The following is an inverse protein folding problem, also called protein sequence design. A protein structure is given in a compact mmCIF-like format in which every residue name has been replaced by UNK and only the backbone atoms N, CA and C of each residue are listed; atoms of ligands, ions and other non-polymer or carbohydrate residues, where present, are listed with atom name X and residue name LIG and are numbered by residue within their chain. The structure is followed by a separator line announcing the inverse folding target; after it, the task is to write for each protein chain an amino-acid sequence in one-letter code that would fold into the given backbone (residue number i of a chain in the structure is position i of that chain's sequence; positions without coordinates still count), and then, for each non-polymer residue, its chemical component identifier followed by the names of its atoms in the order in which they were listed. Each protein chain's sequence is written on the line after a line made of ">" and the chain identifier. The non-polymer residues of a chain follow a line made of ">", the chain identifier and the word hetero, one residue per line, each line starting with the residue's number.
data_IF_307945186548
#
_entry.id   IF_307945186548
#
_cell.length_a   1.000
_cell.length_b   1.000
_cell.length_c   1.000
_cell.angle_alpha   90.00
_cell.angle_beta   90.00
_cell.angle_gamma   90.00
#
_symmetry.space_group_name_H-M   'P 1'
#
loop_
_entity.id
_entity.type
_entity.pdbx_description
1 polymer ?
#
# COMPACT_ATOMS: atom_id res chain seq x y z
N UNK A 1 4.44 68.97 30.23
CA UNK A 1 4.04 68.86 29.12
C UNK A 1 5.01 67.58 28.52
N UNK A 2 3.82 66.62 28.63
CA UNK A 2 4.08 64.83 28.36
C UNK A 2 3.96 64.98 26.51
N UNK A 3 5.13 64.87 25.64
CA UNK A 3 5.10 64.53 24.25
C UNK A 3 4.42 62.83 24.22
N UNK A 4 3.09 62.43 23.54
CA UNK A 4 3.22 60.82 23.77
C UNK A 4 3.33 60.82 22.27
N UNK A 5 4.55 59.45 22.33
CA UNK A 5 5.03 59.50 20.96
C UNK A 5 3.98 58.20 19.85
N UNK A 6 3.52 58.91 19.18
CA UNK A 6 2.67 58.53 18.14
C UNK A 6 3.33 57.12 17.71
N UNK A 7 2.59 55.83 18.16
CA UNK A 7 3.15 54.16 16.73
C UNK A 7 3.04 54.37 15.80
N UNK A 8 3.35 54.41 15.10
CA UNK A 8 2.65 53.91 13.70
C UNK A 8 2.53 52.83 13.05
N UNK A 9 1.33 52.03 13.42
CA UNK A 9 1.03 50.70 13.19
C UNK A 9 1.26 50.84 11.24
N UNK A 10 2.15 50.10 10.98
CA UNK A 10 2.48 49.94 9.47
C UNK A 10 1.86 48.34 9.42
N UNK A 11 0.26 48.19 8.65
CA UNK A 11 -0.50 47.81 7.93
C UNK A 11 -0.02 47.29 6.77
N UNK A 12 -0.27 45.71 6.63
CA UNK A 12 0.10 45.25 5.13
C UNK A 12 -1.19 45.96 4.36
N UNK A 13 -0.57 46.30 2.92
CA UNK A 13 -1.26 46.53 1.40
C UNK A 13 -1.88 45.86 1.26
N UNK A 14 -3.04 45.79 0.96
CA UNK A 14 -4.14 45.09 -0.03
C UNK A 14 -3.64 44.54 -1.40
N UNK A 15 -2.34 44.77 -2.22
CA UNK A 15 -1.56 44.30 -2.98
C UNK A 15 -0.38 43.47 -2.66
N UNK A 16 0.22 43.49 -1.01
CA UNK A 16 0.97 42.87 -1.16
C UNK A 16 0.06 41.39 -0.51
N UNK A 17 -0.91 41.26 0.18
CA UNK A 17 -1.67 39.92 0.51
C UNK A 17 -2.32 39.30 -1.17
N UNK A 18 -2.23 40.08 -2.22
CA UNK A 18 -3.00 39.91 -3.44
C UNK A 18 -1.72 39.15 -4.12
N UNK A 19 -0.37 39.71 -3.89
CA UNK A 19 0.84 38.49 -4.63
C UNK A 19 0.96 37.43 -3.65
N UNK A 20 1.13 37.46 -2.24
CA UNK A 20 1.06 36.06 -1.38
C UNK A 20 0.63 34.89 -1.86
N UNK A 21 -1.20 35.52 -2.06
CA UNK A 21 -1.99 34.47 -1.98
C UNK A 21 -2.05 33.72 -3.78
N UNK A 22 -1.65 34.81 -4.48
CA UNK A 22 -0.69 34.54 -5.79
C UNK A 22 -0.26 33.54 -6.03
N UNK A 23 1.27 33.83 -5.77
CA UNK A 23 2.42 33.13 -5.40
C UNK A 23 1.91 31.34 -4.45
N UNK A 24 1.68 31.86 -2.91
CA UNK A 24 1.08 30.66 -2.59
C UNK A 24 0.08 29.07 -3.24
N UNK A 25 -1.07 30.12 -4.14
CA UNK A 25 -1.62 29.25 -4.68
C UNK A 25 -0.85 28.61 -5.96
N UNK A 26 0.20 28.58 -6.83
CA UNK A 26 0.91 28.12 -7.75
C UNK A 26 1.91 27.35 -6.90
N UNK A 27 2.43 27.86 -5.63
CA UNK A 27 2.90 26.32 -4.92
C UNK A 27 2.44 25.06 -4.69
N UNK A 28 0.75 25.86 -4.04
CA UNK A 28 0.14 24.61 -3.37
C UNK A 28 -0.38 23.99 -4.76
N UNK A 29 -0.67 24.31 -5.60
CA UNK A 29 -0.82 23.45 -7.42
C UNK A 29 0.48 22.44 -7.40
N UNK A 30 1.55 22.86 -6.91
CA UNK A 30 2.61 21.35 -7.04
C UNK A 30 2.54 20.79 -6.23
N UNK A 31 2.25 21.30 -4.87
CA UNK A 31 2.56 20.56 -3.79
C UNK A 31 1.60 19.23 -3.87
N UNK A 32 0.23 19.57 -4.43
CA UNK A 32 -0.63 18.55 -3.97
C UNK A 32 -0.37 17.21 -4.66
N UNK A 33 0.31 17.30 -6.60
CA UNK A 33 0.62 16.28 -7.04
C UNK A 33 1.84 15.67 -6.58
N UNK A 34 2.81 16.15 -5.87
CA UNK A 34 4.31 15.72 -5.29
C UNK A 34 3.66 14.65 -3.88
N UNK A 35 2.62 15.29 -3.34
CA UNK A 35 1.71 14.49 -2.16
C UNK A 35 1.52 12.68 -2.93
N UNK A 36 0.72 12.91 -4.01
CA UNK A 36 -0.40 11.67 -4.09
C UNK A 36 1.04 11.01 -4.85
N UNK A 37 2.15 11.18 -5.66
CA UNK A 37 2.79 10.36 -5.77
C UNK A 37 4.09 9.79 -5.12
N UNK A 38 4.53 10.34 -3.80
CA UNK A 38 4.60 9.71 -2.84
C UNK A 38 3.86 8.90 -1.92
N UNK A 39 2.18 8.81 -1.32
CA UNK A 39 1.77 8.02 -1.55
C UNK A 39 1.69 6.96 -1.80
N UNK A 40 1.34 6.96 -3.52
CA UNK A 40 1.14 5.52 -4.25
C UNK A 40 2.35 4.79 -3.92
N UNK A 41 3.81 5.43 -3.95
CA UNK A 41 5.51 4.66 -3.63
C UNK A 41 5.25 4.26 -2.32
N UNK A 42 4.69 4.91 -1.53
CA UNK A 42 4.68 4.18 -0.20
C UNK A 42 3.81 2.87 0.00
N UNK A 43 2.35 2.99 -0.26
CA UNK A 43 1.75 1.81 -0.32
C UNK A 43 2.46 0.56 -1.28
N UNK A 44 3.04 1.18 -2.57
CA UNK A 44 4.24 0.05 -3.31
C UNK A 44 4.98 -0.34 -2.44
N UNK A 45 5.68 0.32 -1.62
CA UNK A 45 6.87 -0.30 -0.33
C UNK A 45 6.06 -1.39 0.43
N UNK A 46 4.23 -0.46 1.06
CA UNK A 46 3.73 -1.78 2.01
C UNK A 46 3.35 -3.11 1.40
N UNK A 47 3.69 -3.60 0.19
CA UNK A 47 2.69 -4.07 -0.52
C UNK A 47 3.73 -5.25 -0.60
N UNK A 48 5.13 -4.63 -1.05
CA UNK A 48 6.42 -5.30 -1.47
C UNK A 48 6.70 -5.91 0.18
N UNK A 49 6.33 -5.19 1.59
CA UNK A 49 6.78 -5.70 2.38
C UNK A 49 5.59 -7.40 3.14
N UNK A 50 4.78 -6.77 2.52
CA UNK A 50 3.67 -7.74 3.02
C UNK A 50 3.20 -9.08 2.28
N UNK A 51 3.41 -8.58 0.63
CA UNK A 51 4.02 -9.80 -0.10
C UNK A 51 5.24 -11.14 0.56
N UNK A 52 6.69 -10.19 1.09
CA UNK A 52 7.85 -10.97 1.78
C UNK A 52 6.93 -11.71 2.94
N UNK A 53 6.37 -10.78 3.53
CA UNK A 53 5.84 -11.60 4.88
C UNK A 53 5.25 -12.99 4.80
N UNK A 54 4.55 -12.55 3.64
CA UNK A 54 3.66 -13.93 2.98
C UNK A 54 4.58 -15.24 2.32
N UNK A 55 5.48 -14.77 1.75
CA UNK A 55 6.69 -15.88 1.29
C UNK A 55 7.05 -16.58 2.72
N UNK A 56 7.60 -15.70 3.45
CA UNK A 56 8.49 -15.92 4.65
C UNK A 56 7.54 -17.25 5.40
N UNK A 57 6.18 -16.98 5.66
CA UNK A 57 5.42 -17.07 6.21
C UNK A 57 5.12 -18.83 5.65
N UNK A 58 4.78 -18.53 3.88
CA UNK A 58 4.47 -19.90 3.15
C UNK A 58 5.61 -21.03 3.21
N UNK A 59 6.95 -20.58 3.04
CA UNK A 59 8.31 -21.29 3.56
C UNK A 59 8.35 -21.73 4.71
N UNK A 60 8.21 -21.26 5.86
CA UNK A 60 7.90 -22.03 7.02
C UNK A 60 6.71 -23.10 7.79
N UNK A 61 5.84 -22.88 6.79
CA UNK A 61 4.65 -23.92 6.71
C UNK A 61 5.32 -24.93 6.01
N UNK A 62 5.76 -24.39 4.93
CA UNK A 62 6.30 -25.71 3.64
C UNK A 62 7.62 -26.54 4.06
N UNK A 63 8.35 -26.30 5.36
CA UNK A 63 9.68 -26.37 6.02
C UNK A 63 8.73 -27.65 7.07
N UNK A 64 7.31 -27.33 7.21
CA UNK A 64 6.80 -27.92 8.71
C UNK A 64 5.80 -28.75 7.84
N UNK A 65 5.39 -28.78 7.13
CA UNK A 65 3.99 -29.74 6.37
C UNK A 65 4.57 -30.29 5.30
N UNK A 66 5.54 -30.04 4.69
CA UNK A 66 5.95 -30.42 3.36
C UNK A 66 5.63 -30.66 2.12
N UNK A 67 4.63 -29.15 2.13
CA UNK A 67 3.96 -28.63 0.85
C UNK A 67 3.16 -27.48 1.38
N UNK A 68 3.24 -26.42 -0.20
CA UNK A 68 2.68 -25.19 0.66
C UNK A 68 0.73 -25.66 0.72
N UNK A 69 0.31 -24.41 1.49
CA UNK A 69 -1.25 -24.87 1.46
C UNK A 69 -2.40 -24.47 -0.17
N UNK A 70 -3.11 -26.09 -0.38
CA UNK A 70 -3.44 -26.42 -1.01
C UNK A 70 -4.79 -25.38 -1.60
N UNK A 71 -4.82 -24.69 -2.18
CA UNK A 71 -6.10 -24.07 -2.74
C UNK A 71 -7.12 -24.55 -4.38
N UNK A 72 -8.11 -24.60 -4.05
CA UNK A 72 -8.82 -25.39 -5.21
C UNK A 72 -9.15 -24.18 -6.59
N UNK A 73 -8.52 -23.14 -6.25
CA UNK A 73 -8.50 -22.12 -7.07
C UNK A 73 -7.93 -21.21 -6.65
N UNK A 74 -7.92 -19.50 -7.21
CA UNK A 74 -7.13 -18.54 -7.31
C UNK A 74 -7.78 -17.99 -5.82
N UNK A 75 -7.18 -17.39 -4.77
CA UNK A 75 -8.07 -17.12 -3.52
C UNK A 75 -7.55 -15.63 -3.22
N UNK A 76 -8.29 -14.35 -2.71
CA UNK A 76 -7.66 -13.81 -2.06
C UNK A 76 -7.33 -13.68 -0.75
N UNK A 77 -6.14 -13.39 -0.29
CA UNK A 77 -5.54 -14.08 1.11
C UNK A 77 -6.64 -12.85 2.08
N UNK A 78 -7.63 -13.36 2.89
CA UNK A 78 -8.15 -12.84 4.44
C UNK A 78 -9.57 -12.51 3.65
N UNK A 79 -9.74 -12.43 2.26
CA UNK A 79 -11.32 -13.04 1.50
C UNK A 79 -11.94 -13.54 1.91
N UNK A 80 -13.68 -13.18 1.86
CA UNK A 80 -14.23 -14.34 2.68
C UNK A 80 -14.45 -15.59 1.92
N UNK A 81 -13.33 -15.43 1.14
CA UNK A 81 -13.49 -16.82 0.15
C UNK A 81 -12.14 -17.74 0.58
N UNK A 82 -11.01 -17.13 1.40
CA UNK A 82 -10.08 -17.49 1.64
C UNK A 82 -10.22 -18.72 3.16
N UNK A 83 -10.01 -19.91 2.44
CA UNK A 83 -9.79 -21.71 3.37
C UNK A 83 -9.09 -22.28 3.62
N UNK A 84 -8.20 -21.78 2.49
CA UNK A 84 -7.17 -22.71 2.40
C UNK A 84 -5.50 -22.05 3.04
N UNK A 85 -5.13 -20.83 2.57
CA UNK A 85 -4.21 -19.59 2.90
C UNK A 85 -4.05 -19.09 4.35
N UNK A 86 -4.90 -18.06 4.24
CA UNK A 86 -5.04 -16.99 5.73
C UNK A 86 -5.66 -17.90 7.07
N UNK A 87 -6.18 -18.67 7.02
CA UNK A 87 -6.68 -19.15 8.08
C UNK A 87 -5.51 -20.63 8.85
N UNK A 88 -5.02 -20.66 7.40
CA UNK A 88 -4.11 -21.83 7.94
C UNK A 88 -2.67 -21.63 8.45
N UNK A 89 -2.58 -20.29 8.02
CA UNK A 89 -1.15 -19.91 8.37
C UNK A 89 -0.87 -18.86 9.77
N UNK A 90 -2.80 -18.50 10.14
CA UNK A 90 -2.70 -17.64 11.25
C UNK A 90 -2.81 -19.01 12.41
N UNK A 91 -3.41 -19.69 12.13
CA UNK A 91 -3.96 -21.24 13.40
C UNK A 91 -2.88 -21.61 13.27
N UNK A 92 -1.30 -21.89 12.42
CA UNK A 92 0.03 -22.52 13.01
C UNK A 92 0.84 -21.16 13.51
N UNK A 93 0.33 -19.93 13.49
CA UNK A 93 0.96 -18.90 13.43
C UNK A 93 2.75 -18.43 12.93
N UNK A 94 2.74 -18.49 11.72
CA UNK A 94 3.05 -18.47 10.53
C UNK A 94 3.03 -16.87 10.57
N UNK A 95 2.15 -16.32 10.58
CA UNK A 95 1.35 -14.65 10.03
C UNK A 95 1.18 -14.15 11.92
N UNK A 96 2.42 -13.36 12.23
CA UNK A 96 2.51 -12.51 13.12
C UNK A 96 1.73 -11.06 13.24
N UNK A 97 0.55 -10.89 13.70
CA UNK A 97 -0.30 -10.09 14.23
C UNK A 97 -2.01 -10.41 13.75
N UNK A 98 -2.09 -12.31 13.86
CA UNK A 98 -3.58 -12.48 13.73
C UNK A 98 -4.45 -11.99 12.49
N UNK A 99 -4.34 -11.30 11.29
CA UNK A 99 -4.57 -11.19 10.15
C UNK A 99 -3.61 -10.79 9.15
N UNK A 100 -4.43 -11.66 7.90
CA UNK A 100 -3.73 -11.88 6.70
C UNK A 100 -3.45 -10.72 6.50
N UNK A 101 -2.08 -10.32 5.37
CA UNK A 101 -1.70 -8.60 5.04
C UNK A 101 -3.40 -8.59 4.36
N UNK A 102 -3.22 -7.03 4.77
CA UNK A 102 -4.48 -6.20 3.79
C UNK A 102 -4.11 -5.29 3.17
N UNK A 103 -4.65 -4.93 1.58
CA UNK A 103 -3.60 -3.94 0.86
C UNK A 103 -4.48 -2.70 1.34
N UNK A 104 -3.67 -1.27 1.77
CA UNK A 104 -3.94 -0.49 2.36
C UNK A 104 -5.06 0.06 1.34
N UNK A 105 -5.32 0.09 0.42
CA UNK A 105 -6.62 0.73 -0.26
C UNK A 105 -7.30 0.07 -0.83
N UNK A 106 -7.69 -0.83 -0.75
CA UNK A 106 -8.78 -1.92 -1.44
C UNK A 106 -9.40 -2.60 -0.45
N UNK A 107 -8.32 -2.89 0.53
CA UNK A 107 -8.55 -3.88 1.88
C UNK A 107 -8.43 -5.31 1.25
N UNK A 108 -9.89 -6.34 1.59
CA UNK A 108 -9.60 -7.45 0.74
C UNK A 108 -10.79 -7.36 -0.07
N UNK A 109 -11.66 -5.88 -0.57
CA UNK A 109 -12.07 -6.00 -1.54
C UNK A 109 -11.91 -6.03 -2.73
N UNK A 110 -11.97 -6.94 -3.93
CA UNK A 110 -11.62 -6.64 -4.85
C UNK A 110 -11.57 -8.04 -5.94
N UNK A 111 -11.05 -7.94 -6.82
CA UNK A 111 -11.10 -9.64 -8.10
C UNK A 111 -9.23 -9.55 -8.43
N UNK A 112 -8.59 -10.79 -8.14
CA UNK A 112 -7.31 -11.11 -9.04
C UNK A 112 -7.64 -10.89 -10.45
N UNK A 113 -6.39 -10.14 -10.43
CA UNK A 113 -6.18 -9.36 -12.25
C UNK A 113 -7.05 -8.50 -12.91
N UNK A 114 -7.82 -8.17 -12.17
CA UNK A 114 -8.50 -6.79 -12.58
C UNK A 114 -7.89 -5.50 -12.29
N UNK A 115 -7.90 -4.73 -13.55
CA UNK A 115 -7.10 -3.50 -13.34
C UNK A 115 -7.48 -2.82 -11.88
N UNK A 116 -6.73 -1.83 -11.68
CA UNK A 116 -7.31 -0.65 -10.65
C UNK A 116 -7.56 -1.23 -9.26
N UNK A 117 -7.50 -2.78 -9.38
CA UNK A 117 -7.94 -3.83 -7.74
C UNK A 117 -6.76 -4.17 -7.27
N UNK A 118 -6.47 -3.85 -5.72
CA UNK A 118 -5.17 -3.92 -5.26
C UNK A 118 -5.91 -5.16 -4.41
N UNK A 119 -5.40 -6.35 -4.32
CA UNK A 119 -5.70 -7.54 -3.38
C UNK A 119 -4.43 -8.42 -3.79
N UNK A 120 -3.66 -8.95 -2.37
CA UNK A 120 -2.95 -10.32 -2.38
C UNK A 120 -3.75 -11.63 -2.72
N UNK A 121 -3.39 -12.53 -3.95
CA UNK A 121 -3.88 -13.03 -4.59
C UNK A 121 -3.15 -14.36 -4.56
N UNK A 122 -3.30 -15.36 -4.13
CA UNK A 122 -2.83 -16.86 -4.09
C UNK A 122 -3.27 -17.99 -4.25
N UNK A 123 -2.70 -18.73 -4.91
CA UNK A 123 -2.95 -20.11 -5.41
C UNK A 123 -1.65 -21.28 -5.02
N UNK A 124 -2.29 -22.41 -5.14
CA UNK A 124 -1.14 -23.46 -4.97
C UNK A 124 -1.66 -24.68 -5.13
N UNK A 125 -1.01 -25.75 -5.81
CA UNK A 125 -0.89 -27.32 -5.98
C UNK A 125 -0.06 -27.99 -4.89
N UNK A 126 0.29 -27.40 -4.15
CA UNK A 126 1.26 -27.95 -2.92
C UNK A 126 2.55 -27.92 -3.12
N UNK A 127 2.92 -28.20 -4.16
CA UNK A 127 4.53 -28.53 -4.86
C UNK A 127 4.95 -26.97 -5.26
N UNK A 128 4.18 -26.22 -5.56
CA UNK A 128 4.73 -25.06 -5.89
C UNK A 128 3.21 -23.92 -5.51
N UNK A 129 4.07 -22.44 -5.32
CA UNK A 129 2.75 -21.35 -5.34
C UNK A 129 2.81 -20.24 -6.09
N UNK A 130 1.75 -19.36 -6.15
CA UNK A 130 1.89 -18.36 -6.66
C UNK A 130 1.22 -17.03 -5.82
N UNK A 131 1.85 -16.21 -5.71
CA UNK A 131 1.26 -14.22 -5.14
C UNK A 131 1.08 -13.80 -6.02
N UNK A 132 -0.04 -13.06 -6.32
CA UNK A 132 0.09 -12.25 -7.00
C UNK A 132 -0.70 -10.98 -6.77
N UNK A 133 -0.20 -10.02 -6.65
CA UNK A 133 -0.85 -8.17 -6.51
C UNK A 133 -0.30 -7.49 -6.99
N UNK A 134 -1.13 -6.14 -7.06
CA UNK A 134 -0.79 -4.93 -8.21
C UNK A 134 0.25 -4.00 -7.50
N UNK A 135 0.66 -3.09 -8.66
CA UNK A 135 1.72 -2.36 -7.89
C UNK A 135 0.75 -0.96 -8.41
N UNK A 136 0.67 0.06 -7.89
CA UNK A 136 0.27 1.37 -8.66
C UNK A 136 1.52 2.13 -9.70
N UNK A 137 3.04 2.11 -8.80
CA UNK A 137 3.84 2.64 -9.70
C UNK A 137 5.08 1.99 -10.50
N UNK A 138 5.72 2.54 -10.97
CA UNK A 138 7.03 1.82 -11.61
C UNK A 138 7.97 2.10 -10.49
N UNK A 139 7.29 2.63 -9.32
CA UNK A 139 8.76 3.00 -7.82
C UNK A 139 9.25 1.92 -7.60
N UNK A 140 9.27 0.42 -7.40
CA UNK A 140 10.01 -0.56 -7.37
C UNK A 140 10.72 -0.96 -8.28
N UNK A 141 12.37 -1.21 -8.20
CA UNK A 141 13.37 -1.68 -9.16
C UNK A 141 12.68 -2.77 -9.50
N UNK A 142 12.96 -3.21 -10.66
CA UNK A 142 12.92 -4.67 -11.15
C UNK A 142 11.36 -4.64 -11.27
N UNK A 143 10.62 -3.92 -11.73
CA UNK A 143 8.79 -4.11 -11.32
C UNK A 143 8.06 -3.21 -11.91
N UNK A 144 7.06 -3.07 -12.83
CA UNK A 144 6.14 -2.29 -13.07
C UNK A 144 4.96 -2.01 -12.56
N UNK A 145 4.39 -0.89 -12.87
CA UNK A 145 2.94 -0.56 -12.69
C UNK A 145 1.88 -1.72 -13.00
N UNK A 146 0.95 -2.35 -12.18
CA UNK A 146 -0.09 -3.29 -12.81
C UNK A 146 0.67 -4.24 -12.04
N UNK A 147 -0.49 -5.79 -12.24
CA UNK A 147 0.02 -7.07 -11.90
C UNK A 147 1.10 -7.45 -12.07
N UNK A 148 2.17 -7.84 -10.51
CA UNK A 148 3.02 -8.76 -10.25
C UNK A 148 2.33 -9.97 -10.24
N UNK A 149 3.53 -11.10 -10.05
CA UNK A 149 3.49 -12.17 -9.87
C UNK A 149 4.88 -12.58 -8.88
N UNK A 150 4.63 -13.51 -7.87
CA UNK A 150 5.96 -14.15 -7.25
C UNK A 150 5.38 -15.54 -6.70
N UNK A 151 6.92 -16.43 -6.66
CA UNK A 151 6.57 -17.90 -6.68
C UNK A 151 7.73 -18.14 -5.30
N UNK A 152 7.82 -19.43 -5.11
CA UNK A 152 8.59 -20.07 -4.22
C UNK A 152 10.52 -19.43 -4.48
#
# INVERSE_FOLDING_TARGET
>A
MIIAKKNKSNGFTILEMLVVLAIAGMILSAALISITNVRMKSRDSRREADVKQLQNALSLYANNMGFYPICSGEVIVGGSGDSCVGPVLVAEGFLQGGSPQIDPLSGTSGTCGVVDNYVYCYQSGGSFYTIRYALESNGIPGKTAGWQSVGP
#
